data_IF_360046646699
#
_entry.id   IF_360046646699
#
_cell.length_a   1.000
_cell.length_b   1.000
_cell.length_c   1.000
_cell.angle_alpha   90.00
_cell.angle_beta   90.00
_cell.angle_gamma   90.00
#
_symmetry.space_group_name_H-M   'P 1'
#
loop_
_entity.id
_entity.type
_entity.pdbx_description
1 polymer ?
#
# COMPACT_ATOMS: atom_id res chain seq x y z
N UNK A 1 14.73 75.49 -41.69
CA UNK A 1 14.24 74.77 -42.48
C UNK A 1 15.01 74.01 -43.36
N UNK A 2 15.37 72.60 -43.82
CA UNK A 2 14.72 71.67 -43.54
C UNK A 2 15.29 70.61 -42.14
N UNK A 3 15.07 69.74 -41.96
CA UNK A 3 15.05 68.31 -41.51
C UNK A 3 16.33 67.42 -41.79
N UNK A 4 17.30 66.90 -41.12
CA UNK A 4 16.75 65.39 -41.21
C UNK A 4 17.52 64.70 -39.77
N UNK A 5 16.90 63.62 -39.14
CA UNK A 5 17.11 62.36 -38.18
C UNK A 5 18.00 61.53 -38.39
N UNK A 6 18.74 60.98 -37.60
CA UNK A 6 19.47 59.60 -37.10
C UNK A 6 19.76 59.62 -35.95
N UNK A 7 19.02 58.76 -35.11
CA UNK A 7 19.18 57.38 -34.30
C UNK A 7 20.25 56.89 -33.99
N UNK A 8 19.77 56.49 -32.21
CA UNK A 8 21.02 56.06 -31.43
C UNK A 8 21.33 54.61 -32.01
N UNK A 9 22.83 54.05 -31.58
CA UNK A 9 23.32 52.97 -31.42
C UNK A 9 23.24 52.71 -29.37
N UNK A 10 22.49 52.02 -29.06
CA UNK A 10 22.99 51.59 -27.74
C UNK A 10 23.33 49.71 -27.90
N UNK A 11 24.91 49.30 -27.03
CA UNK A 11 25.51 48.23 -27.10
C UNK A 11 24.80 47.66 -26.41
N UNK A 12 23.88 46.52 -26.19
CA UNK A 12 23.63 45.48 -24.98
C UNK A 12 24.44 44.05 -24.92
N UNK A 13 24.95 44.49 -23.75
CA UNK A 13 26.10 43.36 -23.21
C UNK A 13 25.30 42.14 -22.97
N UNK A 14 25.77 40.95 -23.73
CA UNK A 14 25.49 39.51 -23.76
C UNK A 14 26.10 38.58 -22.15
N UNK A 15 24.65 38.75 -21.20
CA UNK A 15 24.97 37.86 -20.39
C UNK A 15 24.76 36.25 -20.39
N UNK A 16 26.28 35.56 -20.29
CA UNK A 16 26.18 34.43 -20.68
C UNK A 16 25.63 33.53 -19.62
N UNK A 17 24.37 33.27 -19.80
CA UNK A 17 23.80 32.03 -19.30
C UNK A 17 24.13 30.36 -19.06
N UNK A 18 25.17 30.33 -18.05
CA UNK A 18 25.79 28.81 -17.46
C UNK A 18 24.68 27.89 -17.57
N UNK A 19 24.60 26.93 -18.17
CA UNK A 19 23.58 25.74 -18.57
C UNK A 19 23.93 24.93 -17.40
N UNK A 20 23.09 25.02 -15.90
CA UNK A 20 23.01 23.93 -15.38
C UNK A 20 22.98 23.11 -16.22
N UNK A 21 23.48 21.89 -16.16
CA UNK A 21 22.99 20.16 -16.38
C UNK A 21 22.52 19.66 -15.60
N UNK A 22 21.37 19.64 -16.24
CA UNK A 22 20.39 18.93 -15.00
C UNK A 22 20.89 17.44 -15.38
N UNK A 23 21.01 16.42 -14.50
CA UNK A 23 21.47 15.06 -14.20
C UNK A 23 20.08 14.67 -14.52
N UNK A 24 19.51 14.69 -15.63
CA UNK A 24 18.69 13.80 -15.84
C UNK A 24 18.76 12.05 -15.22
N UNK A 25 17.82 11.47 -14.09
CA UNK A 25 18.57 10.11 -13.72
C UNK A 25 18.14 9.36 -14.62
N UNK A 26 19.21 8.68 -15.00
CA UNK A 26 18.84 7.25 -16.05
C UNK A 26 17.06 7.11 -15.66
N UNK A 27 16.46 6.49 -16.52
CA UNK A 27 15.19 5.68 -16.62
C UNK A 27 15.06 4.76 -15.72
N UNK A 28 14.63 4.31 -14.46
CA UNK A 28 14.30 3.47 -13.79
C UNK A 28 15.22 1.77 -14.22
N UNK A 29 16.00 1.52 -13.68
CA UNK A 29 16.26 -0.31 -14.10
C UNK A 29 14.96 -0.93 -13.68
N UNK A 30 14.02 -1.87 -14.19
CA UNK A 30 13.12 -2.05 -13.86
C UNK A 30 11.91 -1.85 -13.33
N UNK A 31 10.60 -2.22 -13.70
CA UNK A 31 9.51 -1.74 -12.82
C UNK A 31 9.40 -2.61 -11.25
N UNK A 32 9.24 -2.07 -10.20
CA UNK A 32 8.76 -2.48 -9.32
C UNK A 32 7.18 -3.72 -9.47
N UNK A 33 8.08 -4.64 -9.00
CA UNK A 33 6.59 -5.80 -8.87
C UNK A 33 6.74 -6.18 -7.13
N UNK A 34 6.16 -5.77 -6.22
CA UNK A 34 6.17 -5.99 -4.57
C UNK A 34 5.03 -6.61 -4.64
N UNK A 35 5.55 -7.65 -3.19
CA UNK A 35 3.62 -8.31 -2.29
C UNK A 35 4.61 -7.80 -0.94
N UNK A 36 3.91 -8.35 0.02
CA UNK A 36 3.50 -8.85 1.28
C UNK A 36 3.34 -10.14 1.37
N UNK A 37 4.24 -10.85 1.92
CA UNK A 37 3.99 -12.38 2.53
C UNK A 37 3.55 -12.68 3.88
N UNK A 38 2.34 -12.78 4.00
CA UNK A 38 2.10 -12.70 5.65
C UNK A 38 2.30 -14.13 6.27
N UNK A 39 3.42 -13.95 7.08
CA UNK A 39 4.12 -15.01 7.94
C UNK A 39 3.15 -15.63 8.44
N UNK A 40 1.87 -14.86 9.25
CA UNK A 40 0.25 -15.72 9.88
C UNK A 40 -0.59 -16.27 9.00
N UNK A 41 -0.45 -16.60 7.54
CA UNK A 41 -1.27 -17.58 6.63
C UNK A 41 -0.05 -18.39 5.93
N UNK A 42 1.20 -18.72 6.39
CA UNK A 42 2.32 -19.84 6.19
C UNK A 42 1.44 -21.05 6.58
N UNK A 43 1.35 -21.21 7.84
CA UNK A 43 0.42 -22.43 7.97
C UNK A 43 -0.78 -22.78 7.98
N UNK A 44 -1.94 -21.72 7.38
CA UNK A 44 -2.81 -21.63 7.30
C UNK A 44 -3.62 -21.68 5.63
N UNK A 45 -3.00 -22.17 4.70
CA UNK A 45 -2.91 -22.86 3.41
C UNK A 45 -1.97 -21.67 2.43
N UNK A 46 -0.83 -20.84 2.80
CA UNK A 46 -0.64 -20.53 1.88
C UNK A 46 0.89 -20.38 2.47
N UNK A 47 1.82 -21.78 2.34
CA UNK A 47 3.27 -21.75 2.88
C UNK A 47 3.84 -20.97 1.65
N UNK A 48 5.54 -20.79 2.32
CA UNK A 48 6.40 -20.06 1.30
C UNK A 48 7.00 -20.61 0.10
N UNK A 49 6.60 -21.96 -0.31
CA UNK A 49 6.39 -23.16 -1.53
C UNK A 49 5.75 -22.16 -2.05
N UNK A 50 4.54 -21.63 -1.87
CA UNK A 50 3.23 -21.49 -2.87
C UNK A 50 3.51 -20.23 -3.72
N UNK A 51 4.52 -19.16 -2.96
CA UNK A 51 5.07 -18.23 -3.61
C UNK A 51 5.14 -17.88 -5.22
N UNK A 52 4.33 -17.10 -5.91
CA UNK A 52 5.26 -17.60 -7.27
C UNK A 52 6.40 -16.02 -7.60
N UNK A 53 7.64 -16.73 -7.38
CA UNK A 53 9.10 -15.90 -6.81
C UNK A 53 8.62 -15.14 -8.10
N UNK A 54 8.80 -15.85 -9.55
CA UNK A 54 9.38 -15.37 -10.36
C UNK A 54 8.52 -13.92 -10.91
N UNK A 55 7.61 -13.55 -10.06
CA UNK A 55 6.53 -12.53 -10.75
C UNK A 55 7.22 -11.25 -9.82
N UNK A 56 8.22 -11.44 -8.80
CA UNK A 56 8.29 -9.93 -7.77
C UNK A 56 9.72 -9.79 -7.81
N UNK A 57 9.81 -8.50 -7.72
CA UNK A 57 11.30 -7.71 -7.98
C UNK A 57 11.95 -7.79 -6.33
N UNK A 58 11.06 -7.59 -5.12
CA UNK A 58 11.04 -7.97 -3.55
C UNK A 58 10.03 -8.82 -3.37
N UNK A 59 9.78 -8.83 -2.23
CA UNK A 59 8.92 -9.75 -0.72
C UNK A 59 9.20 -8.81 0.18
N UNK A 60 8.06 -8.24 0.82
CA UNK A 60 8.12 -8.15 2.22
C UNK A 60 7.49 -9.48 3.36
N UNK A 61 8.04 -9.61 4.16
CA UNK A 61 7.89 -10.74 5.27
C UNK A 61 6.75 -9.81 5.80
N UNK A 62 5.46 -10.02 6.18
CA UNK A 62 4.27 -9.52 7.16
C UNK A 62 4.17 -10.53 8.51
N UNK A 63 4.58 -9.31 9.58
CA UNK A 63 5.31 -7.91 10.09
C UNK A 63 6.38 -8.44 11.45
N UNK A 64 7.25 -7.79 11.81
CA UNK A 64 7.67 -7.29 12.87
C UNK A 64 7.17 -6.50 13.52
N UNK A 65 6.82 -6.72 14.57
CA UNK A 65 6.12 -5.14 15.18
C UNK A 65 6.57 -4.88 16.51
N UNK A 66 6.20 -3.23 16.28
CA UNK A 66 7.57 -2.45 17.34
C UNK A 66 6.89 -2.69 18.82
N UNK A 67 8.13 -3.04 19.72
CA UNK A 67 7.99 -2.95 21.22
C UNK A 67 8.06 -1.68 21.89
N UNK A 68 7.59 -1.54 22.84
CA UNK A 68 7.43 -0.51 23.70
C UNK A 68 8.93 -0.12 24.13
N UNK A 69 10.07 -1.10 24.09
CA UNK A 69 11.08 -1.03 24.50
C UNK A 69 12.12 -1.09 23.51
N UNK A 70 11.13 -0.82 22.14
CA UNK A 70 12.12 -0.93 20.96
C UNK A 70 12.84 -1.65 20.50
N UNK A 71 12.69 -3.36 20.60
CA UNK A 71 12.45 -4.06 20.26
C UNK A 71 11.78 -4.72 19.45
N UNK A 72 11.45 -6.00 18.38
CA UNK A 72 10.94 -5.80 17.36
C UNK A 72 10.30 -7.26 17.66
N UNK A 73 9.16 -7.94 17.22
CA UNK A 73 8.31 -8.85 17.62
C UNK A 73 7.76 -9.04 16.29
N UNK A 74 8.27 -10.80 16.44
CA UNK A 74 7.88 -11.32 14.86
C UNK A 74 6.97 -12.79 15.44
N UNK A 75 6.63 -13.07 16.81
CA UNK A 75 5.94 -14.14 17.09
C UNK A 75 4.74 -13.99 17.03
N UNK A 76 3.81 -13.17 16.34
CA UNK A 76 2.48 -12.92 15.41
C UNK A 76 2.76 -13.41 14.05
N UNK A 77 4.05 -13.80 13.33
CA UNK A 77 4.24 -13.98 11.95
C UNK A 77 4.98 -15.13 11.74
N UNK A 78 5.00 -16.04 12.69
CA UNK A 78 5.07 -17.81 12.52
C UNK A 78 6.95 -17.28 12.17
N UNK A 79 7.61 -17.19 12.96
CA UNK A 79 9.18 -16.36 13.05
C UNK A 79 9.78 -17.84 12.81
N UNK A 80 9.75 -19.12 12.32
CA UNK A 80 10.49 -20.20 12.04
C UNK A 80 10.81 -20.20 10.57
N UNK A 81 9.33 -19.61 10.14
CA UNK A 81 9.02 -19.32 8.30
C UNK A 81 10.29 -18.35 8.09
N UNK A 82 11.12 -17.55 8.79
CA UNK A 82 11.81 -16.28 8.59
C UNK A 82 12.73 -16.67 7.49
N UNK A 83 13.72 -17.35 8.22
CA UNK A 83 14.97 -18.30 7.46
C UNK A 83 14.30 -19.11 5.47
N UNK A 84 13.47 -19.59 6.01
CA UNK A 84 12.96 -20.65 4.56
C UNK A 84 12.42 -19.18 3.87
N UNK A 85 11.59 -18.20 3.80
CA UNK A 85 11.32 -16.90 3.13
C UNK A 85 12.74 -16.67 2.63
N UNK A 86 13.66 -16.20 3.39
CA UNK A 86 14.86 -15.03 2.57
C UNK A 86 15.87 -16.23 2.10
N UNK A 87 15.63 -17.78 2.23
CA UNK A 87 16.34 -18.50 1.73
C UNK A 87 15.46 -18.78 -0.19
N UNK A 88 14.45 -19.12 0.21
CA UNK A 88 13.41 -19.68 -1.15
C UNK A 88 13.62 -17.57 -1.93
N UNK A 89 13.50 -16.55 -1.08
CA UNK A 89 13.68 -15.57 -2.03
C UNK A 89 14.80 -15.20 -2.83
N UNK A 90 16.01 -15.26 -2.13
CA UNK A 90 17.60 -15.11 -2.77
C UNK A 90 18.06 -16.06 -3.34
N UNK A 91 17.12 -17.91 -3.40
CA UNK A 91 17.21 -18.78 -4.53
C UNK A 91 16.74 -18.37 -6.13
N UNK A 92 15.57 -17.73 -5.93
CA UNK A 92 14.45 -16.77 -7.11
C UNK A 92 15.20 -15.56 -7.29
N UNK A 93 16.54 -14.81 -6.80
CA UNK A 93 16.85 -13.56 -7.17
C UNK A 93 15.98 -12.23 -7.10
N UNK A 94 15.27 -12.45 -5.78
CA UNK A 94 14.23 -11.51 -5.70
C UNK A 94 14.38 -11.14 -4.13
N UNK A 95 14.34 -9.76 -3.87
CA UNK A 95 14.90 -8.81 -2.51
C UNK A 95 14.17 -9.40 -1.20
N UNK A 96 14.49 -10.04 -0.79
CA UNK A 96 14.00 -10.58 1.00
C UNK A 96 13.92 -9.31 1.86
N UNK A 97 12.85 -8.82 2.30
CA UNK A 97 12.41 -7.56 3.22
C UNK A 97 11.58 -8.42 4.17
N UNK A 98 11.85 -7.69 5.59
CA UNK A 98 10.55 -7.44 6.82
C UNK A 98 9.90 -6.33 6.35
N UNK A 99 8.87 -6.52 6.67
CA UNK A 99 8.10 -4.93 6.95
C UNK A 99 8.24 -5.09 8.56
N UNK A 100 8.23 -3.63 8.84
CA UNK A 100 8.30 -3.57 10.40
C UNK A 100 7.22 -2.86 10.33
N UNK A 101 5.82 -3.14 11.57
CA UNK A 101 4.44 -2.34 11.44
C UNK A 101 3.70 -3.01 11.44
N UNK A 102 3.05 -2.38 10.49
CA UNK A 102 1.74 -2.54 9.77
C UNK A 102 0.65 -2.04 10.80
N UNK A 103 -0.74 -2.45 10.86
CA UNK A 103 -1.55 -1.61 11.33
C UNK A 103 -1.57 -2.15 13.09
N UNK A 104 -1.24 -3.30 13.83
CA UNK A 104 -0.76 -3.23 14.84
C UNK A 104 -0.09 -3.09 15.35
N UNK A 105 1.21 -3.70 14.66
CA UNK A 105 2.91 -3.22 14.99
C UNK A 105 3.19 -1.91 14.94
N UNK A 106 2.41 -0.59 14.80
CA UNK A 106 2.75 0.44 14.61
C UNK A 106 2.64 1.06 15.66
N UNK A 107 2.33 0.73 16.94
CA UNK A 107 2.02 0.99 18.34
C UNK A 107 3.39 2.04 18.94
N UNK A 108 4.34 1.36 18.71
CA UNK A 108 5.94 2.18 19.62
C UNK A 108 6.49 2.69 18.54
N UNK A 109 6.27 3.18 17.17
CA UNK A 109 6.99 3.63 16.33
C UNK A 109 7.62 5.10 16.86
N UNK A 110 6.53 6.18 17.24
CA UNK A 110 7.04 7.27 17.92
C UNK A 110 7.58 7.25 18.99
N UNK A 111 7.70 6.28 19.57
CA UNK A 111 8.64 6.09 20.86
C UNK A 111 10.14 5.76 20.20
N UNK A 112 10.15 5.08 19.68
CA UNK A 112 11.33 4.55 18.88
C UNK A 112 12.25 5.75 18.23
N UNK A 113 11.36 6.30 17.40
CA UNK A 113 12.34 7.86 16.54
C UNK A 113 12.45 9.10 17.67
N UNK A 114 11.33 9.07 18.88
CA UNK A 114 11.33 10.66 19.27
C UNK A 114 12.17 10.94 20.06
N UNK A 115 13.43 10.58 20.12
CA UNK A 115 14.53 11.10 20.32
C UNK A 115 15.84 10.22 19.74
N UNK A 116 16.90 11.15 20.26
CA UNK A 116 18.12 10.65 19.12
C UNK A 116 18.81 9.35 20.27
N UNK A 117 18.81 9.26 21.57
CA UNK A 117 18.90 7.99 22.09
C UNK A 117 18.34 6.81 21.30
N UNK A 118 17.00 7.31 21.55
CA UNK A 118 16.00 5.81 20.91
C UNK A 118 15.78 5.51 19.30
N UNK A 119 16.05 6.23 18.35
CA UNK A 119 16.81 6.51 16.99
C UNK A 119 18.15 5.66 17.10
N UNK A 120 18.86 5.93 17.77
CA UNK A 120 20.27 4.86 17.73
C UNK A 120 20.14 3.84 18.58
N UNK A 121 19.27 3.32 19.45
CA UNK A 121 19.03 2.49 19.82
C UNK A 121 18.37 1.35 18.61
N UNK A 122 17.23 2.55 17.85
CA UNK A 122 16.40 1.44 17.16
C UNK A 122 17.22 1.03 15.36
N UNK A 123 18.31 1.91 15.11
CA UNK A 123 18.63 1.98 14.16
C UNK A 123 19.54 0.50 14.87
N UNK A 124 20.25 0.11 15.54
CA UNK A 124 21.04 -0.94 16.27
C UNK A 124 20.16 -2.29 16.50
N UNK A 125 18.84 -2.15 16.62
CA UNK A 125 17.15 -3.08 16.66
C UNK A 125 17.61 -3.61 14.84
N UNK A 126 17.04 -2.28 14.14
CA UNK A 126 17.06 -2.89 12.47
C UNK A 126 18.30 -3.45 11.73
N UNK A 127 19.19 -3.09 12.47
CA UNK A 127 20.79 -3.43 11.68
C UNK A 127 20.87 -5.12 12.09
N UNK A 128 20.84 -5.42 13.45
CA UNK A 128 20.73 -6.89 13.87
C UNK A 128 19.89 -7.57 13.36
N UNK A 129 18.34 -7.21 12.93
CA UNK A 129 17.06 -8.26 12.60
C UNK A 129 17.78 -8.24 11.42
N UNK A 130 18.58 -7.48 10.20
CA UNK A 130 19.16 -7.30 9.06
C UNK A 130 19.79 -8.55 8.75
N UNK A 131 20.84 -8.68 9.53
CA UNK A 131 22.05 -9.17 10.22
C UNK A 131 21.48 -10.79 10.15
N UNK A 132 20.51 -10.83 11.50
CA UNK A 132 20.79 -12.15 11.72
C UNK A 132 19.66 -12.94 10.54
N UNK A 133 18.74 -12.14 10.14
CA UNK A 133 18.15 -12.73 9.14
C UNK A 133 18.42 -12.90 7.80
N UNK A 134 19.49 -11.81 7.58
CA UNK A 134 20.43 -11.97 6.28
C UNK A 134 19.61 -11.30 5.36
N UNK A 135 18.64 -10.10 5.48
CA UNK A 135 17.94 -9.59 4.49
C UNK A 135 18.79 -8.84 3.88
N UNK A 136 18.19 -8.06 2.74
CA UNK A 136 18.13 -7.25 1.61
C UNK A 136 18.05 -6.29 1.85
N UNK A 137 17.00 -6.04 2.84
CA UNK A 137 16.27 -4.79 2.68
C UNK A 137 15.33 -4.80 4.20
N UNK A 138 14.64 -3.60 4.68
CA UNK A 138 13.46 -3.02 5.58
C UNK A 138 12.35 -2.50 5.13
N UNK A 139 11.37 -2.68 5.44
CA UNK A 139 10.22 -1.87 5.12
C UNK A 139 9.27 -1.58 6.11
N UNK A 140 9.00 -0.15 6.29
CA UNK A 140 8.09 0.51 7.34
C UNK A 140 6.83 1.07 6.74
N UNK A 141 5.99 0.21 7.68
CA UNK A 141 4.61 0.43 7.56
C UNK A 141 3.84 1.18 8.63
N UNK A 142 4.44 2.31 8.96
CA UNK A 142 3.71 3.16 10.21
C UNK A 142 2.43 3.64 9.36
N UNK A 143 1.41 2.78 10.49
CA UNK A 143 0.10 3.33 10.92
C UNK A 143 -0.16 4.04 11.60
N UNK A 144 0.07 5.73 11.92
CA UNK A 144 0.72 6.30 11.18
C UNK A 144 1.30 7.94 11.61
N UNK A 145 2.65 8.20 11.06
CA UNK A 145 3.10 9.47 11.50
C UNK A 145 2.05 10.59 11.84
N UNK A 146 1.92 11.17 13.26
CA UNK A 146 1.56 12.11 13.83
C UNK A 146 -0.17 11.83 13.66
N UNK A 147 -0.90 10.46 13.78
CA UNK A 147 -2.11 10.37 13.74
C UNK A 147 -2.33 9.44 13.77
N UNK A 148 -3.24 9.12 14.68
CA UNK A 148 -4.22 7.31 15.28
C UNK A 148 -4.18 6.01 13.75
N UNK A 149 -3.68 5.22 13.90
CA UNK A 149 -3.93 3.82 12.99
C UNK A 149 -4.91 3.11 14.03
N UNK A 150 -4.23 2.48 14.61
CA UNK A 150 -5.24 1.42 15.76
C UNK A 150 -5.82 2.16 16.31
N UNK A 151 -5.49 3.10 16.93
CA UNK A 151 -6.46 3.56 18.01
C UNK A 151 -5.66 3.89 19.78
N UNK A 152 -4.33 3.24 19.84
CA UNK A 152 -3.39 3.57 20.95
C UNK A 152 -2.10 3.70 20.47
N UNK A 153 -1.70 4.16 19.60
CA UNK A 153 -0.39 4.53 18.53
C UNK A 153 0.18 5.49 19.38
N UNK A 154 1.38 5.34 19.89
CA UNK A 154 2.15 6.54 20.80
C UNK A 154 2.24 7.80 19.24
N UNK A 155 2.12 8.94 19.47
CA UNK A 155 1.91 9.88 18.74
C UNK A 155 2.94 11.35 19.26
N UNK A 156 3.88 11.69 18.38
CA UNK A 156 4.65 12.64 18.40
C UNK A 156 4.04 14.26 17.28
N UNK A 157 4.11 15.05 17.11
CA UNK A 157 3.49 15.99 15.99
C UNK A 157 5.15 15.76 15.43
N UNK A 158 6.04 15.83 15.57
CA UNK A 158 7.53 15.69 15.06
C UNK A 158 7.67 14.61 14.38
N UNK A 159 6.71 13.46 14.51
CA UNK A 159 6.95 11.84 13.89
C UNK A 159 7.53 11.83 12.36
N UNK A 160 6.72 12.32 11.29
CA UNK A 160 7.71 12.78 10.20
C UNK A 160 9.01 13.03 9.79
N UNK A 161 9.32 14.14 10.82
CA UNK A 161 10.70 14.74 11.13
C UNK A 161 11.83 13.73 11.80
N UNK A 162 11.39 12.86 12.97
CA UNK A 162 12.31 11.95 13.65
C UNK A 162 12.30 10.76 12.47
N UNK A 163 11.31 10.01 11.87
CA UNK A 163 11.35 9.23 10.90
C UNK A 163 12.32 9.46 10.13
N UNK A 164 12.29 10.36 9.39
CA UNK A 164 13.71 11.12 8.19
C UNK A 164 14.58 10.82 8.96
N UNK A 165 14.77 11.93 10.21
CA UNK A 165 15.93 11.62 10.54
C UNK A 165 16.68 10.19 11.17
N UNK A 166 15.70 9.07 11.31
CA UNK A 166 15.79 7.65 12.14
C UNK A 166 16.60 6.72 10.80
N UNK A 167 15.63 7.27 9.45
CA UNK A 167 16.54 7.04 8.29
C UNK A 167 17.92 7.32 7.66
N UNK A 168 17.73 8.54 8.13
CA UNK A 168 18.99 9.43 7.79
C UNK A 168 20.51 8.34 8.59
N UNK A 169 19.86 8.42 9.82
CA UNK A 169 20.81 7.66 10.86
C UNK A 169 21.21 6.19 10.51
N UNK A 170 20.29 5.40 10.45
CA UNK A 170 20.46 4.38 9.57
C UNK A 170 21.32 4.00 8.30
N UNK A 171 21.25 5.13 7.30
CA UNK A 171 22.19 5.31 6.06
C UNK A 171 23.34 6.01 6.36
N UNK A 172 23.63 6.50 7.33
CA UNK A 172 25.08 6.39 7.99
C UNK A 172 25.80 5.26 8.62
N UNK A 173 24.95 4.16 8.87
CA UNK A 173 26.05 3.04 9.16
C UNK A 173 26.34 2.44 8.31
N UNK A 174 27.77 1.62 8.03
CA UNK A 174 27.98 1.41 6.79
C UNK A 174 27.33 -0.26 6.17
N UNK A 175 26.43 -1.05 7.35
CA UNK A 175 25.44 -1.75 7.17
C UNK A 175 24.34 -1.14 6.81
N UNK A 176 23.75 -0.31 6.95
CA UNK A 176 22.77 0.65 6.63
C UNK A 176 22.97 1.24 5.15
N UNK A 177 24.10 1.04 4.54
CA UNK A 177 24.32 2.72 3.09
C UNK A 177 23.83 1.64 2.26
N UNK A 178 23.79 0.67 1.90
CA UNK A 178 23.49 -0.60 0.60
C UNK A 178 22.04 -1.17 0.97
N UNK A 179 21.30 -1.00 2.36
CA UNK A 179 20.15 -1.65 2.32
C UNK A 179 18.89 -1.27 1.31
N UNK A 180 18.22 -2.05 0.63
CA UNK A 180 17.07 -2.03 0.27
C UNK A 180 15.76 -1.47 1.38
N UNK A 181 15.65 0.31 0.93
CA UNK A 181 14.50 0.36 2.56
C UNK A 181 13.49 1.12 1.48
N UNK A 182 12.69 0.76 1.96
CA UNK A 182 10.88 0.90 1.28
C UNK A 182 10.41 1.43 3.20
N UNK A 183 9.12 2.33 2.17
CA UNK A 183 8.02 2.47 3.51
C UNK A 183 6.67 2.45 2.74
N UNK A 184 5.54 2.22 3.45
CA UNK A 184 4.01 2.18 3.06
C UNK A 184 3.41 3.08 3.68
N UNK A 185 2.58 3.96 2.80
CA UNK A 185 1.93 5.52 3.16
C UNK A 185 0.17 5.51 2.95
N UNK A 186 -0.29 6.00 3.46
CA UNK A 186 -1.88 5.71 3.03
C UNK A 186 -2.03 6.66 1.66
N UNK A 187 -3.13 7.00 1.68
CA UNK A 187 -3.44 7.62 0.42
C UNK A 187 -3.10 9.39 0.61
N UNK A 188 -3.05 9.58 1.80
CA UNK A 188 -2.54 11.26 1.53
C UNK A 188 -1.10 11.36 2.40
N UNK A 189 0.18 12.03 1.92
CA UNK A 189 1.12 12.12 2.54
C UNK A 189 1.29 12.60 4.41
N UNK A 190 2.79 11.83 4.42
CA UNK A 190 2.13 11.78 6.11
C UNK A 190 2.29 13.12 6.46
N UNK A 191 1.96 13.04 7.86
CA UNK A 191 1.42 14.40 8.54
C UNK A 191 2.33 15.76 8.86
N UNK A 192 2.49 16.83 8.66
CA UNK A 192 3.67 17.75 9.23
C UNK A 192 3.43 17.90 10.86
N UNK A 193 4.35 19.09 11.77
CA UNK A 193 3.82 19.01 12.92
C UNK A 193 2.50 19.61 13.10
N UNK A 194 1.80 20.40 12.45
CA UNK A 194 0.69 20.97 12.47
C UNK A 194 -0.39 19.53 12.06
N UNK A 195 -0.05 18.54 11.79
CA UNK A 195 -0.97 17.61 12.10
C UNK A 195 -2.25 17.78 10.70
N UNK A 196 -1.31 18.12 9.51
CA UNK A 196 -2.01 18.31 8.06
C UNK A 196 -0.99 17.12 7.34
N UNK A 197 -0.91 16.81 5.86
CA UNK A 197 -0.93 16.11 4.98
C UNK A 197 0.56 17.36 4.42
N UNK A 198 2.03 16.29 5.02
CA UNK A 198 3.25 17.37 4.52
C UNK A 198 3.01 17.89 3.17
N UNK A 199 3.44 18.72 2.77
CA UNK A 199 3.99 19.19 1.57
C UNK A 199 5.47 19.19 1.19
N UNK A 200 6.34 18.44 2.38
CA UNK A 200 7.78 18.29 2.18
C UNK A 200 8.43 17.52 3.02
N UNK A 201 8.15 16.48 1.81
CA UNK A 201 9.41 15.21 2.25
C UNK A 201 9.71 14.57 1.32
N UNK A 202 10.81 15.60 0.55
CA UNK A 202 12.30 15.03 -0.48
C UNK A 202 12.80 14.60 0.30
N UNK A 203 13.09 14.93 1.35
CA UNK A 203 14.35 14.23 2.35
C UNK A 203 14.20 12.71 2.10
N UNK A 204 12.96 11.82 2.26
CA UNK A 204 12.63 10.85 2.23
C UNK A 204 12.83 10.19 0.99
N UNK A 205 12.70 10.96 -0.17
CA UNK A 205 13.57 10.31 -1.37
C UNK A 205 14.65 9.79 -1.63
N UNK A 206 15.52 10.50 -1.11
CA UNK A 206 16.87 10.48 -0.84
C UNK A 206 17.10 9.16 0.06
N UNK A 207 16.40 8.81 0.76
CA UNK A 207 17.18 7.40 1.88
C UNK A 207 15.88 6.23 1.70
N UNK A 208 14.98 6.59 0.67
CA UNK A 208 14.08 5.22 0.69
C UNK A 208 14.08 4.56 -1.24
N UNK A 209 14.38 3.40 -1.55
CA UNK A 209 14.14 3.13 -2.89
C UNK A 209 12.82 3.15 -2.98
N UNK A 210 11.38 3.41 -2.81
CA UNK A 210 10.31 3.39 -2.77
C UNK A 210 9.16 3.87 -1.73
N UNK A 211 8.43 4.66 -1.66
CA UNK A 211 7.54 4.72 -1.00
C UNK A 211 6.11 4.04 -1.89
N UNK A 212 5.58 2.64 -1.55
CA UNK A 212 4.45 2.41 -1.38
C UNK A 212 2.75 3.23 -0.97
N UNK A 213 2.00 3.16 -1.66
CA UNK A 213 0.86 4.12 -1.63
C UNK A 213 -0.64 2.77 -1.43
N UNK A 214 -0.68 3.04 -0.18
CA UNK A 214 -1.75 1.70 0.70
C UNK A 214 -3.28 2.30 -0.09
N UNK A 215 -3.13 2.37 -1.80
CA UNK A 215 -4.60 2.36 -2.04
C UNK A 215 -5.55 1.26 -2.17
N UNK A 216 -6.11 1.28 -0.79
CA UNK A 216 -7.15 -0.12 -0.48
C UNK A 216 -7.53 0.48 1.00
N UNK A 217 -8.82 -0.42 1.48
CA UNK A 217 -9.84 -0.04 2.76
C UNK A 217 -10.25 1.11 2.75
N UNK A 218 -10.62 1.72 1.58
CA UNK A 218 -12.22 2.79 1.53
C UNK A 218 -12.82 3.11 1.99
N UNK A 219 -13.50 1.59 1.83
CA UNK A 219 -15.01 1.01 2.27
C UNK A 219 -14.64 -0.34 2.94
N UNK A 220 -15.19 -0.46 3.91
CA UNK A 220 -15.09 -1.84 4.80
C UNK A 220 -16.53 -1.76 5.46
N UNK A 221 -16.95 -2.29 6.44
CA UNK A 221 -17.58 -3.10 7.56
C UNK A 221 -18.24 -1.61 8.87
N UNK A 222 -17.04 -0.56 8.51
CA UNK A 222 -17.39 0.85 9.32
C UNK A 222 -18.07 1.95 8.36
N UNK A 223 -17.92 1.33 7.14
CA UNK A 223 -18.56 2.85 6.09
C UNK A 223 -20.28 2.86 6.18
N UNK A 224 -20.86 3.63 6.19
CA UNK A 224 -22.64 3.20 6.15
C UNK A 224 -23.11 2.98 5.06
N UNK A 225 -21.93 2.85 3.87
CA UNK A 225 -22.90 2.26 2.24
C UNK A 225 -21.50 0.97 2.08
N UNK A 226 -21.79 0.09 1.04
CA UNK A 226 -21.07 -0.33 0.32
C UNK A 226 -20.33 0.89 -0.71
N UNK A 227 -19.44 0.47 -1.18
CA UNK A 227 -18.11 1.10 -1.76
C UNK A 227 -17.05 0.36 -2.54
N UNK A 228 -16.03 1.07 -3.51
CA UNK A 228 -15.19 0.46 -4.10
C UNK A 228 -13.53 0.28 -2.68
N UNK A 229 -13.57 -0.94 -2.09
CA UNK A 229 -12.57 -0.85 -1.92
C UNK A 229 -10.82 0.11 -1.98
N UNK A 230 -10.58 -0.08 -3.31
CA UNK A 230 -9.15 0.11 -3.51
C UNK A 230 -9.45 1.06 -4.97
N UNK A 231 -10.57 2.12 -5.19
CA UNK A 231 -10.24 2.96 -6.29
C UNK A 231 -9.65 3.76 -6.49
N UNK A 232 -9.20 3.29 -8.06
CA UNK A 232 -8.32 4.29 -9.01
C UNK A 232 -8.91 5.91 -9.31
N UNK A 233 -9.92 6.22 -8.76
CA UNK A 233 -10.59 7.44 -9.08
C UNK A 233 -12.13 7.69 -8.21
N UNK A 234 -11.96 8.76 -7.16
CA UNK A 234 -13.42 8.97 -6.45
C UNK A 234 -14.70 9.88 -7.51
N UNK A 235 -14.16 10.40 -8.87
CA UNK A 235 -15.15 11.04 -9.24
C UNK A 235 -16.27 10.32 -9.56
N UNK A 236 -16.61 9.72 -9.49
CA UNK A 236 -17.81 8.52 -9.67
C UNK A 236 -18.59 8.93 -7.97
N UNK A 237 -17.81 9.44 -6.96
CA UNK A 237 -17.97 9.08 -5.21
C UNK A 237 -18.23 10.57 -4.81
N UNK A 238 -19.35 11.34 -4.45
CA UNK A 238 -18.59 12.71 -3.90
C UNK A 238 -18.82 12.19 -2.66
N UNK A 239 -19.18 11.08 -1.76
CA UNK A 239 -19.21 10.88 -0.57
C UNK A 239 -17.87 10.34 0.16
N UNK A 240 -16.89 10.41 -0.66
CA UNK A 240 -15.51 9.94 -0.84
C UNK A 240 -14.83 11.25 0.00
N UNK A 241 -14.34 11.10 0.95
CA UNK A 241 -13.99 12.23 1.35
C UNK A 241 -11.99 12.18 1.63
N UNK A 242 -11.81 10.58 1.26
CA UNK A 242 -10.75 10.38 1.85
C UNK A 242 -9.41 10.22 0.62
N UNK A 243 -10.05 10.46 -0.49
CA UNK A 243 -9.23 10.28 -2.02
C UNK A 243 -9.37 9.04 -2.82
N UNK A 244 -8.41 8.37 -3.86
CA UNK A 244 -8.49 7.77 -4.66
C UNK A 244 -6.89 7.87 -5.26
N UNK A 245 -6.78 6.70 -5.83
CA UNK A 245 -5.19 6.39 -6.42
C UNK A 245 -4.87 7.70 -7.15
N UNK A 246 -5.54 7.91 -7.94
CA UNK A 246 -5.20 9.02 -8.79
C UNK A 246 -4.80 10.10 -7.79
N UNK A 247 -5.41 11.16 -6.80
CA UNK A 247 -5.15 12.35 -6.15
C UNK A 247 -4.21 11.97 -4.62
N UNK A 248 -3.82 10.26 -4.95
CA UNK A 248 -2.64 9.85 -3.94
C UNK A 248 -1.64 10.03 -4.61
N UNK A 249 -1.75 9.65 -5.87
CA UNK A 249 -0.24 9.60 -6.10
C UNK A 249 0.29 11.60 -6.60
N UNK A 250 -0.80 12.55 -7.00
CA UNK A 250 -0.58 13.84 -7.50
C UNK A 250 0.28 14.54 -5.80
N UNK A 251 -0.71 13.84 -4.68
CA UNK A 251 -0.95 14.19 -3.65
C UNK A 251 1.60 14.08 -2.97
N UNK A 252 1.37 13.31 -3.35
CA UNK A 252 2.69 12.22 -2.57
C UNK A 252 4.16 13.18 -3.48
N UNK A 253 3.62 12.95 -4.93
CA UNK A 253 3.85 13.66 -6.11
C UNK A 253 4.96 15.20 -5.29
N UNK A 254 3.38 15.97 -5.09
CA UNK A 254 3.44 17.43 -4.94
C UNK A 254 3.99 17.50 -3.44
N UNK A 255 3.79 16.58 -2.38
CA UNK A 255 5.19 16.71 -1.40
C UNK A 255 7.10 16.44 -1.60
N UNK A 256 7.03 16.16 -2.49
CA UNK A 256 8.22 15.61 -3.17
C UNK A 256 9.03 14.76 -3.54
N UNK A 257 8.12 13.47 -3.07
CA UNK A 257 8.48 12.06 -4.11
C UNK A 257 8.31 11.85 -5.46
N UNK A 258 9.67 11.98 -6.34
CA UNK A 258 9.54 11.46 -7.66
C UNK A 258 8.45 10.16 -7.56
N UNK A 259 7.82 10.66 -9.05
CA UNK A 259 6.90 9.92 -9.64
C UNK A 259 7.50 7.93 -9.92
N UNK A 260 8.77 8.16 -10.05
CA UNK A 260 9.18 6.77 -10.68
C UNK A 260 9.94 6.18 -9.16
N UNK A 261 9.45 6.76 -7.33
CA UNK A 261 9.74 6.11 -6.50
C UNK A 261 8.43 6.29 -5.43
N UNK A 262 7.22 6.12 -6.82
CA UNK A 262 5.96 6.29 -5.58
C UNK A 262 5.36 4.71 -6.28
N UNK A 263 5.06 3.80 -5.67
CA UNK A 263 4.36 2.33 -6.22
C UNK A 263 3.04 1.99 -5.85
N UNK A 264 2.35 1.81 -6.46
CA UNK A 264 0.73 1.79 -6.83
C UNK A 264 0.44 0.45 -5.50
N UNK A 265 -0.34 0.37 -4.58
CA UNK A 265 -0.63 -0.59 -3.54
C UNK A 265 -2.30 -1.36 -4.40
N UNK A 266 -2.03 -2.55 -4.65
CA UNK A 266 -3.35 -3.04 -5.15
C UNK A 266 -3.91 -4.28 -4.01
N UNK A 267 -5.07 -4.19 -3.67
CA UNK A 267 -5.34 -5.02 -3.03
C UNK A 267 -5.77 -6.71 -3.44
N UNK A 268 -5.07 -7.97 -2.81
CA UNK A 268 -5.61 -9.08 -3.49
C UNK A 268 -6.87 -9.62 -2.76
N UNK A 269 -7.61 -8.86 -1.87
CA UNK A 269 -9.02 -8.87 -1.06
C UNK A 269 -10.10 -7.88 -1.62
N UNK A 270 -11.36 -7.96 -1.34
CA UNK A 270 -12.09 -7.09 -0.56
C UNK A 270 -13.03 -6.99 0.27
N UNK A 271 -13.70 -6.67 0.24
CA UNK A 271 -14.35 -5.94 1.50
C UNK A 271 -15.93 -6.26 1.38
N UNK A 272 -16.80 -7.02 2.49
CA UNK A 272 -18.08 -7.30 2.36
C UNK A 272 -19.35 -6.29 2.93
N UNK A 273 -20.81 -6.44 2.57
CA UNK A 273 -21.17 -5.35 3.18
C UNK A 273 -22.65 -6.58 2.88
N UNK A 274 -23.01 -6.05 4.79
CA UNK A 274 -25.00 -6.78 4.87
C UNK A 274 -25.82 -5.95 4.18
N UNK A 275 -26.41 -6.06 3.16
CA UNK A 275 -26.94 -5.35 2.32
C UNK A 275 -28.26 -6.06 1.94
N UNK A 276 -29.89 -5.79 2.27
CA UNK A 276 -31.02 -6.33 1.74
C UNK A 276 -30.91 -6.04 0.42
N UNK A 277 -31.95 -6.58 -0.49
CA UNK A 277 -32.35 -7.21 -1.75
C UNK A 277 -32.28 -5.52 -2.26
N UNK A 278 -33.31 -5.49 -1.75
CA UNK A 278 -34.13 -3.99 -2.61
C UNK A 278 -33.36 -2.36 -2.67
N UNK A 279 -32.14 -2.68 -1.67
CA UNK A 279 -31.30 -1.69 -1.17
C UNK A 279 -29.57 -2.06 -2.94
N UNK A 280 -29.69 -3.37 -2.84
CA UNK A 280 -28.54 -3.66 -3.81
C UNK A 280 -29.17 -3.66 -5.06
N UNK A 281 -30.00 -3.97 -5.55
CA UNK A 281 -30.68 -4.02 -6.39
C UNK A 281 -31.79 -2.99 -7.00
N UNK A 282 -31.05 -2.02 -7.96
CA UNK A 282 -32.26 -0.49 -8.63
C UNK A 282 -32.71 -1.13 -9.76
N UNK A 283 -34.11 -1.13 -10.14
CA UNK A 283 -34.50 -1.77 -11.70
C UNK A 283 -33.65 -2.74 -12.35
N UNK A 284 -33.04 -3.73 -10.99
CA UNK A 284 -32.60 -5.09 -12.02
C UNK A 284 -31.40 -4.69 -11.66
N UNK A 285 -30.89 -3.66 -11.53
CA UNK A 285 -29.16 -3.27 -11.53
C UNK A 285 -28.94 -3.10 -10.26
N UNK A 286 -27.16 -3.63 -10.13
CA UNK A 286 -26.59 -4.02 -8.81
C UNK A 286 -26.01 -2.51 -8.65
N UNK A 287 -26.61 -2.02 -7.61
CA UNK A 287 -26.12 -0.41 -6.65
C UNK A 287 -24.63 -0.77 -6.66
N UNK A 288 -23.80 0.70 -7.00
CA UNK A 288 -22.92 0.88 -6.72
C UNK A 288 -22.62 0.67 -5.48
N UNK A 289 -23.15 2.05 -4.33
CA UNK A 289 -23.06 2.29 -2.96
C UNK A 289 -24.24 1.98 -2.66
N UNK A 290 -24.77 1.12 -2.53
CA UNK A 290 -26.01 0.81 -1.46
C UNK A 290 -25.82 0.76 -0.11
N UNK A 291 -27.02 1.14 0.56
CA UNK A 291 -26.96 1.21 2.64
C UNK A 291 -26.63 0.22 2.93
N UNK A 292 -25.67 0.13 4.10
CA UNK A 292 -25.32 -1.33 4.51
C UNK A 292 -26.30 -1.32 6.02
N UNK A 293 -26.55 -2.53 6.64
CA UNK A 293 -26.49 -2.34 8.10
C UNK A 293 -25.46 -3.20 8.69
N UNK A 294 -24.76 -2.06 9.27
CA UNK A 294 -23.43 -1.67 9.91
C UNK A 294 -23.40 -2.44 11.40
N UNK A 295 -24.33 -2.72 11.60
CA UNK A 295 -24.53 -3.84 13.21
C UNK A 295 -24.74 -5.37 13.01
N UNK A 296 -25.06 -5.59 11.50
CA UNK A 296 -24.82 -7.06 11.44
C UNK A 296 -23.14 -7.17 10.82
N UNK A 297 -22.20 -7.55 11.55
CA UNK A 297 -21.09 -7.76 11.34
C UNK A 297 -21.08 -9.83 11.27
N UNK A 298 -20.05 -9.91 10.13
CA UNK A 298 -20.13 -11.34 9.68
C UNK A 298 -18.86 -11.71 9.29
N UNK A 299 -18.18 -12.91 9.22
CA UNK A 299 -16.74 -13.20 8.81
C UNK A 299 -17.40 -13.32 7.41
N UNK A 300 -16.47 -12.95 6.44
CA UNK A 300 -16.15 -13.12 5.37
C UNK A 300 -15.69 -14.40 4.58
N UNK A 301 -14.45 -14.78 5.23
CA UNK A 301 -13.28 -15.71 4.69
C UNK A 301 -13.15 -16.82 6.15
N UNK A 302 -12.02 -17.74 6.15
CA UNK A 302 -11.76 -18.36 6.94
C UNK A 302 -10.22 -17.69 7.16
N UNK A 303 -9.70 -16.84 6.51
CA UNK A 303 -8.39 -16.08 6.92
C UNK A 303 -9.43 -13.96 7.99
N UNK A 304 -10.22 -14.05 7.94
CA UNK A 304 -11.26 -13.06 8.05
C UNK A 304 -11.29 -13.44 10.03
N UNK A 305 -10.06 -13.86 10.80
CA UNK A 305 -10.68 -14.62 12.16
C UNK A 305 -9.38 -13.40 12.89
N UNK A 306 -9.89 -11.88 13.36
CA UNK A 306 -9.48 -11.42 14.08
C UNK A 306 -10.54 -11.81 15.73
N UNK A 307 -9.11 -11.43 16.41
CA UNK A 307 -9.35 -11.60 17.67
C UNK A 307 -10.83 -10.84 18.61
N UNK A 308 -11.60 -11.30 19.03
CA UNK A 308 -12.44 -10.47 19.44
C UNK A 308 -12.46 -9.14 20.23
N UNK A 309 -11.12 -9.02 20.89
CA UNK A 309 -10.37 -7.36 21.38
C UNK A 309 -9.22 -7.30 20.76
N UNK A 310 -8.94 -6.09 20.20
CA UNK A 310 -8.03 -5.72 19.56
C UNK A 310 -6.76 -5.29 20.30
N UNK A 311 -5.64 -5.07 19.83
CA UNK A 311 -4.46 -4.79 21.04
C UNK A 311 -4.50 -3.15 22.00
N UNK A 312 -5.58 -2.71 21.62
CA UNK A 312 -6.18 -1.29 21.94
C UNK A 312 -6.89 -1.51 23.47
N UNK A 313 -7.61 -2.83 23.50
CA UNK A 313 -8.61 -3.06 24.46
C UNK A 313 -10.41 -3.13 23.76
N UNK A 314 -9.97 -2.59 22.34
CA UNK A 314 -11.66 -1.94 21.26
C UNK A 314 -12.04 -3.69 21.01
N UNK A 315 -13.29 -3.42 21.04
CA UNK A 315 -14.00 -4.63 19.76
C UNK A 315 -13.95 -4.60 19.26
N UNK A 316 -13.40 -5.88 18.36
CA UNK A 316 -12.80 -6.21 16.47
C UNK A 316 -13.79 -7.21 16.56
N UNK A 317 -15.23 -6.80 16.31
CA UNK A 317 -15.98 -7.66 15.74
C UNK A 317 -15.43 -8.09 14.02
N UNK A 318 -15.97 -9.20 13.68
CA UNK A 318 -15.37 -9.58 12.03
C UNK A 318 -15.60 -8.58 10.88
N UNK A 319 -14.81 -8.44 9.81
CA UNK A 319 -14.49 -7.20 8.71
C UNK A 319 -15.46 -7.46 7.81
N UNK A 320 -15.54 -8.73 7.54
CA UNK A 320 -16.21 -9.40 6.13
C UNK A 320 -15.12 -9.11 5.03
N UNK A 321 -13.63 -10.03 5.42
CA UNK A 321 -13.10 -9.48 4.32
C UNK A 321 -12.86 -11.13 3.82
N UNK A 322 -12.48 -10.71 2.30
CA UNK A 322 -12.98 -11.49 1.22
C UNK A 322 -11.43 -11.87 0.45
N UNK A 323 -10.12 -12.34 0.90
CA UNK A 323 -9.49 -12.73 -0.54
C UNK A 323 -9.78 -13.52 -1.53
N UNK A 324 -9.13 -12.85 -2.73
CA UNK A 324 -9.81 -13.41 -4.31
C UNK A 324 -10.38 -15.04 -4.07
N UNK A 325 -9.37 -15.67 -3.61
CA UNK A 325 -9.29 -17.13 -3.73
C UNK A 325 -10.93 -17.19 -2.41
N UNK A 326 -11.13 -16.53 -1.91
CA UNK A 326 -11.94 -17.23 -0.54
C UNK A 326 -13.63 -17.06 -1.81
N UNK A 327 -13.28 -15.89 -2.45
CA UNK A 327 -14.68 -15.47 -3.24
C UNK A 327 -14.72 -16.55 -4.14
N UNK A 328 -13.94 -17.23 -4.46
CA UNK A 328 -13.94 -18.47 -5.55
C UNK A 328 -14.53 -20.34 -4.55
N UNK A 329 -13.92 -19.80 -3.61
CA UNK A 329 -13.65 -21.63 -3.11
C UNK A 329 -14.42 -21.79 -1.70
N UNK A 330 -14.69 -20.21 -1.32
CA UNK A 330 -15.29 -20.55 -0.15
C UNK A 330 -16.91 -19.90 -0.04
N UNK A 331 -17.20 -18.19 -0.44
CA UNK A 331 -18.34 -17.46 -0.60
C UNK A 331 -19.12 -18.31 -1.68
N UNK A 332 -18.54 -18.96 -3.08
CA UNK A 332 -18.92 -19.00 -4.57
C UNK A 332 -19.77 -17.53 -4.98
N UNK A 333 -19.16 -16.41 -4.93
CA UNK A 333 -19.36 -15.20 -5.35
C UNK A 333 -18.95 -15.23 -6.91
N UNK A 334 -17.46 -16.15 -7.12
CA UNK A 334 -16.74 -15.85 -8.30
C UNK A 334 -16.62 -17.65 -8.96
N UNK A 335 -16.66 -17.59 -10.14
CA UNK A 335 -16.14 -19.18 -10.41
C UNK A 335 -14.33 -19.30 -10.48
N UNK A 336 -13.52 -20.05 -10.88
CA UNK A 336 -12.81 -20.80 -10.95
C UNK A 336 -11.08 -20.08 -12.01
N UNK A 337 -12.24 -18.90 -12.72
CA UNK A 337 -11.65 -17.95 -13.74
C UNK A 337 -11.79 -16.28 -13.00
N UNK A 338 -12.57 -16.19 -11.90
CA UNK A 338 -12.37 -14.82 -11.03
C UNK A 338 -13.53 -14.25 -11.56
N UNK A 339 -14.42 -15.11 -12.55
CA UNK A 339 -15.88 -14.19 -12.75
C UNK A 339 -16.70 -14.33 -12.34
N UNK A 340 -18.07 -13.40 -11.92
CA UNK A 340 -18.95 -13.95 -11.54
C UNK A 340 -19.96 -14.79 -12.01
N UNK A 341 -19.97 -15.81 -10.67
CA UNK A 341 -20.63 -17.25 -10.63
C UNK A 341 -22.39 -16.95 -11.27
N UNK A 342 -22.67 -17.98 -11.99
CA UNK A 342 -24.51 -17.87 -12.08
C UNK A 342 -25.62 -17.60 -10.89
N UNK A 343 -26.23 -16.98 -11.77
CA UNK A 343 -27.06 -16.19 -10.28
C UNK A 343 -26.26 -15.31 -9.54
N UNK A 344 -25.08 -15.29 -9.02
CA UNK A 344 -24.09 -13.77 -8.62
C UNK A 344 -24.77 -12.72 -9.69
N UNK A 345 -25.36 -11.75 -8.67
CA UNK A 345 -25.28 -10.23 -9.35
C UNK A 345 -23.63 -9.30 -9.62
N UNK A 346 -23.61 -8.70 -10.76
CA UNK A 346 -22.22 -8.03 -10.86
C UNK A 346 -22.78 -6.50 -11.41
N UNK A 347 -21.75 -6.09 -10.98
CA UNK A 347 -21.48 -4.37 -11.42
C UNK A 347 -19.86 -4.05 -12.00
N UNK A 348 -19.68 -2.82 -12.22
CA UNK A 348 -18.21 -2.32 -12.63
C UNK A 348 -18.52 -1.02 -12.73
N UNK A 349 -17.67 -0.24 -11.73
CA UNK A 349 -17.80 1.17 -11.46
C UNK A 349 -16.31 1.72 -12.34
N UNK A 350 -16.55 2.66 -13.61
CA UNK A 350 -16.09 2.89 -14.30
C UNK A 350 -14.88 4.15 -13.55
N UNK A 351 -15.31 4.62 -12.58
CA UNK A 351 -14.43 6.10 -11.92
C UNK A 351 -13.09 5.14 -11.13
N UNK A 352 -13.69 4.11 -10.04
CA UNK A 352 -12.78 3.78 -9.14
C UNK A 352 -12.40 2.54 -10.11
N UNK A 353 -12.66 2.06 -11.45
CA UNK A 353 -12.20 0.96 -11.78
C UNK A 353 -11.89 -0.53 -10.88
N UNK A 354 -13.06 -0.63 -9.76
CA UNK A 354 -13.54 -1.65 -9.11
C UNK A 354 -15.07 -2.46 -9.53
N UNK A 355 -15.10 -4.09 -9.80
CA UNK A 355 -15.98 -4.73 -9.71
C UNK A 355 -16.80 -4.35 -8.03
N UNK A 356 -17.91 -4.90 -8.49
CA UNK A 356 -19.03 -5.15 -7.21
C UNK A 356 -19.50 -6.80 -7.67
N UNK A 357 -19.81 -7.36 -6.40
CA UNK A 357 -20.95 -8.75 -7.02
C UNK A 357 -21.59 -8.94 -5.57
N UNK A 358 -22.70 -9.43 -5.93
CA UNK A 358 -23.88 -9.65 -4.88
C UNK A 358 -24.76 -10.59 -5.05
N UNK A 359 -24.75 -11.23 -3.55
CA UNK A 359 -25.35 -12.47 -3.45
C UNK A 359 -26.83 -12.48 -2.78
N UNK A 360 -28.31 -12.53 -3.17
CA UNK A 360 -29.53 -12.47 -3.03
C UNK A 360 -29.83 -13.33 -1.91
N UNK A 361 -29.52 -14.69 -1.61
CA UNK A 361 -29.55 -15.49 -0.53
C UNK A 361 -28.91 -15.05 0.40
N UNK A 362 -27.88 -14.33 0.88
CA UNK A 362 -26.85 -14.56 1.74
C UNK A 362 -27.10 -12.64 2.23
N UNK A 363 -27.72 -12.15 0.75
CA UNK A 363 -27.62 -10.25 0.92
C UNK A 363 -26.66 -9.79 1.50
N UNK A 364 -25.34 -10.08 0.99
CA UNK A 364 -23.49 -9.81 0.62
C UNK A 364 -23.83 -9.40 -0.33
N UNK A 365 -23.31 -7.90 -0.14
CA UNK A 365 -22.85 -7.16 -1.53
C UNK A 365 -21.14 -7.16 -1.04
N UNK A 366 -20.31 -7.69 -2.06
CA UNK A 366 -18.73 -7.42 -2.14
C UNK A 366 -18.16 -6.63 -3.14
N UNK A 367 -16.99 -5.62 -2.48
CA UNK A 367 -16.56 -4.80 -3.71
C UNK A 367 -14.86 -5.37 -3.51
N UNK A 368 -14.47 -5.96 -4.48
CA UNK A 368 -12.83 -6.41 -4.72
C UNK A 368 -12.46 -5.88 -5.82
N UNK A 369 -11.14 -6.47 -5.94
CA UNK A 369 -10.27 -5.80 -7.67
C UNK A 369 -10.42 -7.24 -8.12
N UNK A 370 -10.53 -7.35 -9.35
CA UNK A 370 -10.49 -8.45 -10.48
C UNK A 370 -9.14 -8.27 -11.16
N UNK A 371 -9.56 -9.46 -11.98
CA UNK A 371 -8.23 -9.35 -13.56
C UNK A 371 -8.46 -7.79 -14.11
N UNK A 372 -9.49 -7.53 -14.39
CA UNK A 372 -9.83 -6.27 -15.09
C UNK A 372 -9.05 -4.83 -14.95
N UNK A 373 -9.39 -4.91 -12.70
CA UNK A 373 -9.13 -3.60 -12.12
C UNK A 373 -7.62 -3.80 -11.86
N UNK A 374 -6.92 -4.92 -11.85
CA UNK A 374 -5.53 -4.91 -11.90
C UNK A 374 -4.83 -4.62 -13.07
N UNK A 375 -5.46 -4.47 -14.44
CA UNK A 375 -4.50 -4.45 -15.42
C UNK A 375 -5.12 -2.95 -15.67
N UNK A 376 -6.21 -2.52 -15.12
CA UNK A 376 -6.53 -1.04 -15.26
C UNK A 376 -5.21 0.04 -14.48
N UNK A 377 -5.05 -0.48 -13.30
CA UNK A 377 -4.09 -0.38 -12.16
C UNK A 377 -2.50 0.19 -13.16
N UNK A 378 -2.22 -1.63 -13.80
CA UNK A 378 -1.14 -1.47 -14.72
C UNK A 378 -1.32 -0.15 -15.24
N UNK A 379 -2.02 0.12 -16.46
CA UNK A 379 -2.04 1.05 -17.44
C UNK A 379 -2.09 2.27 -16.60
N UNK A 380 -2.54 2.03 -15.46
CA UNK A 380 -2.40 3.62 -14.73
C UNK A 380 -0.94 3.93 -14.14
N UNK A 381 -0.37 2.93 -13.33
CA UNK A 381 1.24 2.63 -13.05
C UNK A 381 1.95 3.57 -14.66
N UNK A 382 2.04 2.25 -15.57
CA UNK A 382 2.90 3.36 -17.11
C UNK A 382 2.62 4.57 -17.36
N UNK A 383 1.03 5.24 -17.38
CA UNK A 383 0.83 6.55 -17.93
C UNK A 383 1.46 7.56 -16.75
N UNK A 384 1.11 7.47 -15.53
CA UNK A 384 1.83 8.46 -14.57
C UNK A 384 3.16 7.92 -14.23
N UNK A 385 3.82 7.14 -14.83
CA UNK A 385 5.47 6.74 -14.82
C UNK A 385 5.81 6.51 -13.59
N UNK A 386 4.86 5.31 -12.67
CA UNK A 386 5.01 5.18 -11.17
C UNK A 386 6.22 4.38 -10.98
N UNK A 387 7.18 4.03 -9.87
CA UNK A 387 7.97 3.28 -9.59
C UNK A 387 7.62 1.92 -9.99
N UNK A 388 6.54 1.53 -9.78
CA UNK A 388 5.58 -0.08 -9.81
C UNK A 388 4.47 0.13 -9.21
N UNK A 389 4.00 -1.16 -8.79
CA UNK A 389 2.75 -1.66 -8.21
C UNK A 389 3.39 -2.34 -6.72
N UNK A 390 2.88 -2.42 -6.08
CA UNK A 390 2.73 -3.61 -5.10
C UNK A 390 1.26 -3.98 -4.43
N UNK A 391 1.63 -5.50 -4.20
CA UNK A 391 0.15 -6.50 -3.70
C UNK A 391 -0.01 -6.43 -2.02
N UNK A 392 -0.86 -6.14 -1.88
CA UNK A 392 -1.38 -6.96 0.06
C UNK A 392 -2.40 -7.54 -0.52
N UNK A 393 -2.58 -8.94 -0.41
CA UNK A 393 -1.44 -9.78 0.30
C UNK A 393 -1.06 -10.82 -0.91
N UNK A 394 0.11 -11.90 -1.29
CA UNK A 394 0.14 -12.60 -2.40
C UNK A 394 -0.63 -13.87 -2.11
N UNK A 395 -0.83 -14.22 -0.63
CA UNK A 395 -1.74 -15.36 -0.30
C UNK A 395 -2.83 -15.34 -0.59
N UNK A 396 -3.53 -13.68 -1.08
CA UNK A 396 -4.71 -13.74 -1.63
C UNK A 396 -5.42 -13.56 -2.93
N UNK A 397 -3.96 -14.48 -3.64
CA UNK A 397 -4.69 -14.40 -5.17
C UNK A 397 -4.77 -15.68 -5.53
N UNK A 398 -5.95 -16.06 -6.09
CA UNK A 398 -6.04 -17.10 -6.99
C UNK A 398 -5.58 -17.79 -8.21
N UNK A 399 -4.32 -18.63 -7.99
CA UNK A 399 -3.64 -18.97 -9.19
C UNK A 399 -3.11 -17.49 -10.09
N UNK A 400 -2.56 -16.80 -9.16
CA UNK A 400 -2.21 -15.85 -9.69
C UNK A 400 -3.04 -14.45 -10.92
N UNK A 401 -4.08 -14.82 -10.82
CA UNK A 401 -4.80 -14.30 -11.70
C UNK A 401 -4.54 -12.52 -11.45
N UNK A 402 -4.49 -12.23 -10.32
CA UNK A 402 -4.69 -10.68 -10.12
C UNK A 402 -2.69 -10.29 -11.03
N UNK A 403 -2.20 -11.11 -9.77
CA UNK A 403 -0.59 -10.89 -10.24
C UNK A 403 -0.55 -10.77 -11.85
N UNK A 404 -0.82 -11.82 -12.87
CA UNK A 404 -0.59 -12.01 -13.82
C UNK A 404 -1.32 -10.82 -14.75
N UNK A 405 -2.75 -10.56 -14.31
CA UNK A 405 -3.28 -9.51 -15.26
C UNK A 405 -2.43 -8.11 -14.80
N UNK A 406 -1.71 -7.63 -13.84
CA UNK A 406 -1.05 -6.12 -13.51
C UNK A 406 0.41 -6.00 -14.59
N UNK A 407 0.78 -7.21 -14.33
CA UNK A 407 2.25 -7.88 -15.31
C UNK A 407 2.02 -7.34 -16.55
N UNK A 408 1.05 -8.09 -17.07
CA UNK A 408 1.14 -8.20 -18.48
C UNK A 408 0.75 -6.54 -18.53
N UNK A 409 -0.35 -6.25 -18.07
CA UNK A 409 -0.58 -4.62 -18.39
C UNK A 409 0.57 -3.64 -17.82
N UNK A 410 1.79 -4.14 -17.34
CA UNK A 410 2.46 -3.08 -17.58
C UNK A 410 3.87 -3.46 -18.16
N UNK A 411 3.71 -4.88 -18.80
CA UNK A 411 4.84 -5.39 -19.88
C UNK A 411 5.57 -5.99 -19.14
N UNK A 412 5.36 -6.86 -17.55
CA UNK A 412 6.60 -7.47 -17.47
C UNK A 412 5.70 -9.06 -18.04
N UNK A 413 6.62 -10.17 -18.34
CA UNK A 413 6.41 -11.12 -18.76
C UNK A 413 7.05 -12.11 -17.49
#
# INVERSE_FOLDING_TARGET
MPSLRSISASMVGLLGFGAATSYAAPPPSSLVASTYFAGFHSNRGFPVSDMPWDKFTDVKYAFAETSPDGSLDLSRSEPDQVPIFVEAAKKNGVKALISIGGWTGSRWFSTSFGSAKNRTAFVKTCLNLVKEHKLDGLDFDWEYPNRQGLGCNAINKNDAANFLTFLEELRKQPEGKDLYLTAAGSLFPWNNASGVASTDLDGFANVLDYIMIMNYDLYGAWSPTGGPNAPLSRTCDTRNNQGAGDEAVEKWSAAGIPSSQIVLGVPAYGHGFSVNQTSALKNGKLSLYPPQNTTHRFQGSSWDTDPAIDDCGNPSPPGGTYPLWSLITEAGFLTAEGKPAPGISYTWDDCSKTPAVYNKTSEIWVSYDDARSFAEKGKFVLKNKLGGFATYEAGGDYNNILINAIRKATGLN
#
